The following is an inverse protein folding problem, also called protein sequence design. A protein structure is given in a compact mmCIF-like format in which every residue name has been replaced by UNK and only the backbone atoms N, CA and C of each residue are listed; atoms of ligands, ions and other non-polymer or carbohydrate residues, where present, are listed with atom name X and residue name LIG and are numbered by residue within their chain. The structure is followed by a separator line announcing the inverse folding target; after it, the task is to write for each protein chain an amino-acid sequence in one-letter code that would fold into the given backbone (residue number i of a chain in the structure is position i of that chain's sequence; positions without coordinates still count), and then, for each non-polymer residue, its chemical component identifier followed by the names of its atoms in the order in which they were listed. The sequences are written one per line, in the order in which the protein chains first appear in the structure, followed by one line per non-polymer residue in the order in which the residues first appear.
data_IF_948811977561
#
_entry.id   IF_948811977561
#
_cell.length_a   1.000
_cell.length_b   1.000
_cell.length_c   1.000
_cell.angle_alpha   90.00
_cell.angle_beta   90.00
_cell.angle_gamma   90.00
#
_symmetry.space_group_name_H-M   'P 1'
#
loop_
_entity.id
_entity.type
_entity.pdbx_description
1 polymer ?
2 non-polymer ?
3 non-polymer ?
4 water ?
#
# COMPACT_ATOMS: atom_id res chain seq x y z
N UNK A 22 -21.01 -9.70 10.49
CA UNK A 22 -20.80 -11.14 10.16
C UNK A 22 -19.95 -11.27 8.88
N UNK A 23 -20.37 -10.56 7.84
CA UNK A 23 -19.57 -10.46 6.59
C UNK A 23 -18.71 -9.19 6.64
N UNK A 24 -17.41 -9.39 6.82
CA UNK A 24 -16.44 -8.29 6.91
C UNK A 24 -15.48 -8.42 5.72
N UNK A 25 -14.63 -7.43 5.49
CA UNK A 25 -13.53 -7.61 4.53
C UNK A 25 -12.22 -7.61 5.33
N UNK A 26 -11.54 -8.76 5.39
CA UNK A 26 -10.40 -8.82 6.28
C UNK A 26 -9.16 -8.14 5.71
N UNK A 27 -8.16 -7.93 6.55
CA UNK A 27 -6.84 -7.54 6.11
C UNK A 27 -6.07 -8.84 5.92
N UNK A 28 -5.48 -9.03 4.76
CA UNK A 28 -4.67 -10.20 4.45
C UNK A 28 -3.18 -9.84 4.57
N UNK A 29 -2.45 -10.54 5.42
CA UNK A 29 -1.00 -10.30 5.57
C UNK A 29 -0.25 -11.56 5.10
N UNK A 30 0.71 -11.39 4.22
CA UNK A 30 1.51 -12.52 3.72
C UNK A 30 2.81 -12.60 4.51
N UNK A 31 3.08 -13.75 5.12
CA UNK A 31 4.27 -13.95 5.94
C UNK A 31 5.07 -15.13 5.37
N UNK A 32 6.38 -14.97 5.33
CA UNK A 32 7.29 -16.01 4.85
C UNK A 32 7.97 -16.72 6.03
N UNK A 33 8.52 -15.91 6.92
CA UNK A 33 9.25 -16.38 8.09
C UNK A 33 9.14 -15.35 9.21
N UNK A 34 9.54 -15.78 10.40
CA UNK A 34 9.68 -14.91 11.54
C UNK A 34 10.85 -14.02 11.23
N UNK A 35 10.64 -12.71 11.37
CA UNK A 35 11.69 -11.74 11.25
C UNK A 35 11.23 -10.39 11.77
N UNK A 36 12.16 -9.44 11.91
CA UNK A 36 11.77 -8.11 12.36
C UNK A 36 10.89 -7.45 11.30
N UNK A 37 11.20 -7.69 10.03
CA UNK A 37 10.35 -7.15 8.94
C UNK A 37 8.93 -7.71 9.01
N UNK A 38 8.81 -9.03 9.12
CA UNK A 38 7.49 -9.68 9.32
C UNK A 38 6.70 -9.09 10.49
N UNK A 39 7.39 -8.76 11.59
CA UNK A 39 6.70 -8.16 12.74
C UNK A 39 6.15 -6.80 12.42
N UNK A 40 6.95 -5.99 11.73
CA UNK A 40 6.54 -4.68 11.30
C UNK A 40 5.32 -4.76 10.38
N UNK A 41 5.36 -5.71 9.45
CA UNK A 41 4.26 -5.96 8.53
C UNK A 41 3.01 -6.38 9.29
N UNK A 42 3.19 -7.27 10.28
CA UNK A 42 2.08 -7.73 11.15
C UNK A 42 1.47 -6.62 12.01
N UNK A 43 2.31 -5.74 12.55
CA UNK A 43 1.82 -4.65 13.39
C UNK A 43 1.08 -3.58 12.61
N UNK A 44 1.57 -3.30 11.41
CA UNK A 44 0.81 -2.44 10.55
C UNK A 44 -0.56 -3.04 10.19
N UNK A 45 -0.56 -4.31 9.81
CA UNK A 45 -1.78 -5.03 9.48
C UNK A 45 -2.78 -5.05 10.64
N UNK A 46 -2.28 -5.27 11.85
CA UNK A 46 -3.12 -5.34 13.03
C UNK A 46 -3.75 -3.98 13.33
N UNK A 47 -3.04 -2.90 12.99
CA UNK A 47 -3.54 -1.55 13.29
C UNK A 47 -4.66 -1.19 12.30
N UNK A 48 -4.44 -1.52 11.04
CA UNK A 48 -5.49 -1.47 10.02
C UNK A 48 -6.72 -2.26 10.41
N UNK A 49 -6.53 -3.53 10.78
CA UNK A 49 -7.68 -4.39 11.12
C UNK A 49 -8.48 -3.80 12.27
N UNK A 50 -7.74 -3.35 13.28
CA UNK A 50 -8.26 -2.81 14.55
C UNK A 50 -9.08 -1.55 14.29
N UNK A 51 -8.49 -0.63 13.52
CA UNK A 51 -9.16 0.58 13.06
C UNK A 51 -10.44 0.29 12.25
N UNK A 52 -10.44 -0.76 11.43
CA UNK A 52 -11.60 -1.04 10.56
C UNK A 52 -12.62 -2.01 11.21
N UNK A 53 -12.28 -2.57 12.35
CA UNK A 53 -13.15 -3.52 13.02
C UNK A 53 -13.24 -4.89 12.39
N UNK A 54 -12.20 -5.28 11.64
CA UNK A 54 -12.17 -6.56 10.90
C UNK A 54 -10.96 -7.42 11.32
N UNK A 55 -11.00 -8.74 11.05
CA UNK A 55 -9.87 -9.58 11.42
C UNK A 55 -8.70 -9.47 10.45
N UNK A 56 -7.57 -9.97 10.88
CA UNK A 56 -6.44 -10.13 10.01
C UNK A 56 -6.40 -11.60 9.64
N UNK A 57 -6.26 -11.88 8.35
CA UNK A 57 -6.00 -13.25 7.83
C UNK A 57 -4.52 -13.33 7.49
N UNK A 58 -3.77 -14.17 8.22
CA UNK A 58 -2.33 -14.35 7.97
C UNK A 58 -2.09 -15.56 7.05
N UNK A 59 -1.41 -15.33 5.91
CA UNK A 59 -1.26 -16.41 4.93
C UNK A 59 0.17 -16.77 4.70
N UNK A 60 0.36 -18.05 4.52
CA UNK A 60 1.62 -18.58 4.02
C UNK A 60 1.27 -19.61 2.97
N UNK A 61 2.00 -19.59 1.86
CA UNK A 61 1.70 -20.46 0.75
C UNK A 61 2.79 -21.46 0.57
N UNK A 62 2.41 -22.71 0.29
CA UNK A 62 3.35 -23.76 -0.15
C UNK A 62 2.80 -24.44 -1.39
N UNK A 63 3.68 -25.00 -2.25
CA UNK A 63 3.26 -25.64 -3.49
C UNK A 63 2.45 -26.92 -3.35
N UNK A 64 2.69 -27.72 -2.33
CA UNK A 64 1.93 -28.96 -2.21
C UNK A 64 2.39 -29.95 -3.26
N UNK A 65 1.53 -30.90 -3.62
CA UNK A 65 1.95 -31.96 -4.53
C UNK A 65 3.14 -32.67 -3.91
N UNK A 66 4.01 -33.21 -4.77
CA UNK A 66 5.26 -33.86 -4.34
C UNK A 66 6.32 -32.87 -3.85
N UNK A 67 6.12 -31.60 -4.15
CA UNK A 67 7.03 -30.55 -3.74
C UNK A 67 7.03 -30.21 -2.24
N UNK A 68 5.99 -30.60 -1.52
CA UNK A 68 5.87 -30.20 -0.12
C UNK A 68 6.10 -31.34 0.85
N UNK A 69 7.19 -31.22 1.61
CA UNK A 69 7.44 -32.15 2.70
C UNK A 69 6.56 -31.79 3.90
N UNK A 70 6.37 -32.75 4.81
CA UNK A 70 5.73 -32.50 6.10
C UNK A 70 6.57 -31.60 7.00
N UNK A 71 7.88 -31.68 6.89
CA UNK A 71 8.76 -30.74 7.59
C UNK A 71 8.45 -29.29 7.20
N UNK A 72 8.09 -29.07 5.93
CA UNK A 72 7.78 -27.73 5.41
C UNK A 72 6.48 -27.17 6.03
N UNK A 73 5.50 -28.06 6.21
CA UNK A 73 4.23 -27.71 6.80
C UNK A 73 4.44 -27.28 8.25
N UNK A 74 5.37 -27.97 8.96
CA UNK A 74 5.60 -27.69 10.38
C UNK A 74 6.18 -26.31 10.60
N UNK A 75 7.26 -26.01 9.88
CA UNK A 75 7.85 -24.66 9.95
C UNK A 75 6.85 -23.56 9.57
N UNK A 76 6.07 -23.80 8.51
CA UNK A 76 5.09 -22.81 8.07
C UNK A 76 4.08 -22.53 9.19
N UNK A 77 3.65 -23.59 9.87
CA UNK A 77 2.69 -23.52 10.97
C UNK A 77 3.24 -22.80 12.21
N UNK A 78 4.52 -23.02 12.52
CA UNK A 78 5.18 -22.27 13.57
C UNK A 78 5.23 -20.78 13.23
N UNK A 79 5.59 -20.49 11.99
CA UNK A 79 5.65 -19.09 11.53
C UNK A 79 4.24 -18.46 11.68
N UNK A 80 3.22 -19.17 11.22
CA UNK A 80 1.86 -18.68 11.25
C UNK A 80 1.31 -18.54 12.68
N UNK A 81 1.68 -19.49 13.53
CA UNK A 81 1.28 -19.46 14.92
C UNK A 81 1.93 -18.25 15.60
N UNK A 82 3.23 -18.06 15.35
CA UNK A 82 3.92 -16.83 15.76
C UNK A 82 3.26 -15.57 15.22
N UNK A 83 2.96 -15.54 13.93
CA UNK A 83 2.34 -14.34 13.32
C UNK A 83 1.03 -13.99 13.96
N UNK A 84 0.16 -14.98 14.17
CA UNK A 84 -1.15 -14.69 14.76
C UNK A 84 -1.06 -14.22 16.23
N UNK A 85 -0.06 -14.74 16.96
CA UNK A 85 0.17 -14.28 18.34
C UNK A 85 0.47 -12.78 18.38
N UNK A 86 1.28 -12.35 17.42
CA UNK A 86 1.62 -10.93 17.25
C UNK A 86 0.35 -10.14 17.04
N UNK A 87 -0.43 -10.54 16.03
CA UNK A 87 -1.69 -9.84 15.72
C UNK A 87 -2.54 -9.65 16.98
N UNK A 88 -2.69 -10.72 17.75
CA UNK A 88 -3.57 -10.76 18.92
C UNK A 88 -3.08 -9.89 20.06
N UNK A 89 -1.79 -10.01 20.37
CA UNK A 89 -1.06 -9.11 21.28
C UNK A 89 -1.26 -7.64 20.90
N UNK A 90 -1.46 -7.36 19.61
CA UNK A 90 -1.73 -6.00 19.15
C UNK A 90 -3.21 -5.61 19.23
N UNK A 91 -4.03 -6.48 19.84
CA UNK A 91 -5.45 -6.19 20.01
C UNK A 91 -6.31 -6.34 18.77
N UNK A 92 -5.95 -7.24 17.87
CA UNK A 92 -6.75 -7.52 16.70
C UNK A 92 -7.06 -9.04 16.65
N UNK A 93 -8.11 -9.44 15.96
CA UNK A 93 -8.41 -10.86 15.83
C UNK A 93 -7.60 -11.31 14.65
N UNK A 94 -7.01 -12.48 14.74
CA UNK A 94 -6.19 -13.02 13.65
C UNK A 94 -6.57 -14.46 13.37
N UNK A 95 -6.33 -14.90 12.15
CA UNK A 95 -6.59 -16.27 11.79
C UNK A 95 -5.46 -16.72 10.92
N UNK A 96 -5.02 -17.96 11.10
CA UNK A 96 -3.97 -18.52 10.24
C UNK A 96 -4.55 -19.32 9.07
N UNK A 97 -4.02 -19.03 7.89
CA UNK A 97 -4.34 -19.75 6.68
C UNK A 97 -3.07 -20.26 5.98
N UNK A 98 -2.82 -21.55 6.08
CA UNK A 98 -1.68 -22.17 5.33
C UNK A 98 -2.26 -22.63 4.03
N UNK A 99 -1.81 -22.06 2.92
CA UNK A 99 -2.34 -22.48 1.64
C UNK A 99 -1.44 -23.52 0.98
N UNK A 100 -2.01 -24.71 0.74
CA UNK A 100 -1.34 -25.80 0.05
C UNK A 100 -2.17 -26.23 -1.14
N UNK A 101 -1.91 -25.61 -2.28
CA UNK A 101 -2.88 -25.59 -3.37
C UNK A 101 -2.35 -25.84 -4.77
N UNK A 102 -1.10 -26.27 -4.92
CA UNK A 102 -0.50 -26.41 -6.25
C UNK A 102 -0.26 -25.06 -6.93
N UNK A 103 0.24 -24.09 -6.17
CA UNK A 103 0.45 -22.74 -6.67
C UNK A 103 1.74 -22.17 -6.15
N UNK A 104 2.22 -21.12 -6.81
CA UNK A 104 3.37 -20.39 -6.32
C UNK A 104 2.86 -19.24 -5.43
N UNK A 105 3.70 -18.77 -4.49
CA UNK A 105 3.23 -17.80 -3.49
C UNK A 105 2.41 -16.62 -4.03
N UNK A 106 2.89 -15.86 -5.05
CA UNK A 106 2.17 -14.61 -5.39
C UNK A 106 0.75 -14.84 -5.95
N UNK A 107 0.58 -15.83 -6.81
CA UNK A 107 -0.76 -16.25 -7.25
C UNK A 107 -1.62 -16.74 -6.11
N UNK A 108 -1.00 -17.42 -5.15
CA UNK A 108 -1.75 -17.92 -4.02
C UNK A 108 -2.25 -16.76 -3.18
N UNK A 109 -1.40 -15.76 -2.98
CA UNK A 109 -1.72 -14.63 -2.12
C UNK A 109 -2.82 -13.80 -2.77
N UNK A 110 -2.64 -13.56 -4.07
CA UNK A 110 -3.55 -12.79 -4.88
C UNK A 110 -4.90 -13.50 -5.02
N UNK A 111 -4.88 -14.80 -5.31
CA UNK A 111 -6.15 -15.54 -5.43
C UNK A 111 -6.86 -15.56 -4.09
N UNK A 112 -6.11 -15.81 -3.01
CA UNK A 112 -6.67 -15.79 -1.65
C UNK A 112 -7.33 -14.45 -1.30
N UNK A 113 -6.62 -13.36 -1.52
CA UNK A 113 -7.15 -12.04 -1.22
C UNK A 113 -8.46 -11.82 -1.95
N UNK A 114 -8.57 -12.31 -3.17
CA UNK A 114 -9.81 -12.16 -3.93
C UNK A 114 -10.90 -13.06 -3.37
N UNK A 115 -10.54 -14.27 -2.97
CA UNK A 115 -11.49 -15.27 -2.45
C UNK A 115 -12.13 -14.84 -1.14
N UNK A 116 -11.35 -14.15 -0.28
CA UNK A 116 -11.89 -13.62 0.99
C UNK A 116 -12.37 -12.17 0.98
N UNK A 117 -12.42 -11.55 -0.21
CA UNK A 117 -12.75 -10.14 -0.35
C UNK A 117 -11.92 -9.25 0.55
N UNK A 118 -10.61 -9.42 0.53
CA UNK A 118 -9.74 -8.62 1.38
C UNK A 118 -9.91 -7.13 1.08
N UNK A 119 -9.79 -6.32 2.12
CA UNK A 119 -9.74 -4.86 1.96
C UNK A 119 -8.38 -4.46 1.40
N UNK A 120 -7.32 -5.12 1.87
CA UNK A 120 -5.98 -4.87 1.35
C UNK A 120 -5.09 -6.07 1.67
N UNK A 121 -3.95 -6.15 1.00
CA UNK A 121 -2.92 -7.17 1.19
C UNK A 121 -1.72 -6.40 1.78
N UNK A 122 -1.17 -6.87 2.88
CA UNK A 122 0.05 -6.28 3.47
C UNK A 122 1.19 -7.24 3.27
N UNK A 123 2.29 -6.73 2.71
CA UNK A 123 3.46 -7.55 2.43
C UNK A 123 4.73 -6.78 2.80
N UNK A 124 5.79 -7.50 3.08
CA UNK A 124 7.08 -6.88 3.35
C UNK A 124 7.86 -6.79 2.06
N UNK A 125 8.63 -5.74 1.90
CA UNK A 125 9.59 -5.68 0.81
C UNK A 125 10.98 -5.28 1.30
N UNK A 126 11.98 -5.66 0.53
CA UNK A 126 13.40 -5.53 0.92
C UNK A 126 14.07 -4.43 0.11
N UNK A 136 12.48 -5.27 -5.48
CA UNK A 136 11.24 -5.60 -4.75
C UNK A 136 11.37 -6.86 -3.90
N UNK A 137 11.95 -7.89 -4.53
CA UNK A 137 11.73 -9.26 -4.14
C UNK A 137 10.72 -9.80 -5.14
N UNK A 138 10.91 -11.03 -5.57
CA UNK A 138 10.09 -11.59 -6.66
C UNK A 138 8.64 -11.75 -6.25
N UNK A 139 8.36 -12.39 -5.10
CA UNK A 139 7.00 -12.57 -4.66
C UNK A 139 6.29 -11.21 -4.62
N UNK A 140 6.95 -10.21 -4.06
CA UNK A 140 6.31 -8.91 -3.83
C UNK A 140 5.94 -8.27 -5.15
N UNK A 141 6.77 -8.41 -6.16
CA UNK A 141 6.55 -7.67 -7.38
C UNK A 141 5.34 -8.23 -8.12
N UNK A 142 5.18 -9.54 -8.11
CA UNK A 142 4.00 -10.16 -8.71
C UNK A 142 2.71 -9.87 -7.94
N UNK A 143 2.79 -9.79 -6.61
CA UNK A 143 1.62 -9.42 -5.81
C UNK A 143 1.19 -7.95 -6.10
N UNK A 144 2.16 -7.05 -6.11
CA UNK A 144 1.96 -5.66 -6.54
C UNK A 144 1.30 -5.58 -7.92
N UNK A 145 1.82 -6.33 -8.88
CA UNK A 145 1.35 -6.19 -10.26
C UNK A 145 0.04 -6.93 -10.55
N UNK A 146 -0.18 -8.05 -9.84
CA UNK A 146 -1.33 -8.91 -10.12
C UNK A 146 -2.49 -8.71 -9.17
N UNK A 147 -2.27 -8.24 -7.95
CA UNK A 147 -3.38 -8.07 -7.01
C UNK A 147 -4.49 -7.21 -7.61
N UNK A 148 -5.72 -7.62 -7.34
CA UNK A 148 -6.94 -6.84 -7.60
C UNK A 148 -7.40 -6.07 -6.36
N UNK A 149 -6.50 -5.95 -5.37
CA UNK A 149 -6.73 -5.24 -4.13
C UNK A 149 -5.61 -4.23 -3.86
N UNK A 150 -5.86 -3.25 -2.99
CA UNK A 150 -4.72 -2.40 -2.60
C UNK A 150 -3.59 -3.24 -1.99
N UNK A 151 -2.34 -2.92 -2.30
CA UNK A 151 -1.23 -3.65 -1.73
C UNK A 151 -0.39 -2.70 -0.91
N UNK A 152 -0.22 -3.04 0.36
CA UNK A 152 0.49 -2.18 1.25
C UNK A 152 1.86 -2.73 1.52
N UNK A 153 2.89 -1.99 1.11
CA UNK A 153 4.28 -2.40 1.15
C UNK A 153 5.02 -1.77 2.32
N UNK A 154 5.54 -2.62 3.21
CA UNK A 154 6.18 -2.27 4.46
C UNK A 154 7.63 -2.69 4.42
N UNK A 155 8.53 -1.80 4.85
CA UNK A 155 9.96 -2.08 4.90
C UNK A 155 10.32 -2.66 6.26
N UNK B 23 1.41 15.61 18.13
CA UNK B 23 1.57 15.84 16.66
C UNK B 23 1.09 14.62 15.87
N UNK B 24 0.35 14.90 14.81
CA UNK B 24 -0.18 13.83 13.94
C UNK B 24 0.85 13.39 12.91
N UNK B 25 0.61 12.20 12.39
CA UNK B 25 1.35 11.71 11.26
C UNK B 25 0.35 11.63 10.13
N UNK B 26 0.53 12.46 9.11
CA UNK B 26 -0.46 12.52 8.05
C UNK B 26 -0.35 11.38 7.09
N UNK B 27 -1.41 11.24 6.29
CA UNK B 27 -1.35 10.35 5.13
C UNK B 27 -0.82 11.24 4.03
N UNK B 28 0.16 10.76 3.26
CA UNK B 28 0.64 11.49 2.10
C UNK B 28 0.09 10.79 0.84
N UNK B 29 -0.43 11.58 -0.09
CA UNK B 29 -0.92 11.01 -1.33
C UNK B 29 -0.32 11.78 -2.48
N UNK B 30 0.22 11.06 -3.47
CA UNK B 30 0.84 11.65 -4.65
C UNK B 30 -0.19 11.61 -5.77
N UNK B 31 -0.29 12.70 -6.50
CA UNK B 31 -1.15 12.77 -7.67
C UNK B 31 -0.40 13.49 -8.76
N UNK B 32 -0.74 13.13 -10.00
CA UNK B 32 -0.11 13.65 -11.21
C UNK B 32 -1.17 14.49 -11.95
N UNK B 33 -2.19 13.82 -12.45
CA UNK B 33 -3.20 14.42 -13.28
C UNK B 33 -4.56 14.07 -12.74
N UNK B 34 -5.55 14.87 -13.17
CA UNK B 34 -6.92 14.63 -12.81
C UNK B 34 -7.41 13.41 -13.60
N UNK B 35 -7.83 12.38 -12.88
CA UNK B 35 -8.49 11.24 -13.51
C UNK B 35 -9.32 10.42 -12.50
N UNK B 36 -10.11 9.50 -13.04
CA UNK B 36 -10.98 8.63 -12.23
C UNK B 36 -10.13 7.71 -11.36
N UNK B 37 -8.91 7.50 -11.83
CA UNK B 37 -7.90 6.69 -11.19
C UNK B 37 -7.23 7.42 -10.03
N UNK B 38 -6.78 8.65 -10.31
CA UNK B 38 -6.32 9.54 -9.24
C UNK B 38 -7.41 9.64 -8.17
N UNK B 39 -8.67 9.61 -8.60
CA UNK B 39 -9.76 9.74 -7.65
C UNK B 39 -9.87 8.49 -6.75
N UNK B 40 -9.69 7.30 -7.32
CA UNK B 40 -9.62 6.09 -6.52
C UNK B 40 -8.48 6.14 -5.49
N UNK B 41 -7.37 6.75 -5.86
CA UNK B 41 -6.23 6.90 -4.98
C UNK B 41 -6.58 7.85 -3.85
N UNK B 42 -7.19 8.98 -4.17
CA UNK B 42 -7.61 9.97 -3.15
C UNK B 42 -8.64 9.39 -2.19
N UNK B 43 -9.58 8.64 -2.74
CA UNK B 43 -10.62 8.06 -1.94
C UNK B 43 -10.10 7.07 -0.92
N UNK B 44 -9.09 6.26 -1.29
CA UNK B 44 -8.52 5.36 -0.35
C UNK B 44 -7.69 6.10 0.70
N UNK B 45 -6.94 7.10 0.26
CA UNK B 45 -6.15 7.92 1.12
C UNK B 45 -7.05 8.65 2.13
N UNK B 46 -8.16 9.18 1.64
CA UNK B 46 -9.12 9.88 2.49
C UNK B 46 -9.72 8.95 3.55
N UNK B 47 -9.97 7.67 3.21
CA UNK B 47 -10.52 6.71 4.17
C UNK B 47 -9.47 6.35 5.22
N UNK B 48 -8.24 6.05 4.80
CA UNK B 48 -7.12 5.92 5.74
C UNK B 48 -7.06 7.06 6.77
N UNK B 49 -7.16 8.28 6.25
CA UNK B 49 -7.07 9.50 7.06
C UNK B 49 -8.21 9.63 8.03
N UNK B 50 -9.43 9.35 7.54
CA UNK B 50 -10.65 9.35 8.35
C UNK B 50 -10.50 8.38 9.49
N UNK B 51 -10.05 7.18 9.15
CA UNK B 51 -10.02 6.12 10.13
C UNK B 51 -9.05 6.45 11.24
N UNK B 52 -7.98 7.19 10.90
CA UNK B 52 -6.85 7.40 11.83
C UNK B 52 -6.97 8.74 12.55
N UNK B 53 -7.87 9.59 12.10
CA UNK B 53 -8.04 10.93 12.67
C UNK B 53 -6.86 11.84 12.32
N UNK B 54 -6.33 11.70 11.10
CA UNK B 54 -5.21 12.55 10.65
C UNK B 54 -5.55 13.24 9.32
N UNK B 55 -4.80 14.31 8.97
CA UNK B 55 -4.98 14.90 7.63
C UNK B 55 -4.27 14.18 6.49
N UNK B 56 -4.75 14.44 5.27
CA UNK B 56 -4.13 14.01 4.04
C UNK B 56 -3.32 15.17 3.47
N UNK B 57 -2.05 14.91 3.17
CA UNK B 57 -1.20 15.87 2.46
C UNK B 57 -1.13 15.44 1.00
N UNK B 58 -1.78 16.20 0.11
CA UNK B 58 -1.75 15.92 -1.32
C UNK B 58 -0.49 16.59 -1.90
N UNK B 59 0.42 15.78 -2.46
CA UNK B 59 1.65 16.33 -3.03
C UNK B 59 1.71 16.14 -4.53
N UNK B 60 2.24 17.14 -5.21
CA UNK B 60 2.59 17.04 -6.61
C UNK B 60 3.99 17.62 -6.76
N UNK B 61 4.83 16.95 -7.55
CA UNK B 61 6.24 17.29 -7.69
C UNK B 61 6.53 17.90 -9.07
N UNK B 62 7.32 18.97 -9.12
CA UNK B 62 7.70 19.60 -10.38
C UNK B 62 9.21 19.87 -10.35
N UNK B 63 9.92 19.60 -11.48
CA UNK B 63 11.38 19.84 -11.47
C UNK B 63 11.77 21.28 -11.12
N UNK B 64 11.09 22.25 -11.74
CA UNK B 64 11.44 23.66 -11.58
C UNK B 64 12.55 24.03 -12.53
N UNK B 65 13.05 25.25 -12.40
CA UNK B 65 14.02 25.80 -13.34
C UNK B 65 13.54 25.78 -14.80
N UNK B 66 14.42 25.37 -15.71
CA UNK B 66 14.12 25.37 -17.15
C UNK B 66 13.15 24.31 -17.65
N UNK B 67 12.83 23.32 -16.82
CA UNK B 67 11.95 22.22 -17.25
C UNK B 67 10.46 22.54 -17.08
N UNK B 68 10.12 23.38 -16.10
CA UNK B 68 8.73 23.66 -15.75
C UNK B 68 8.22 24.98 -16.38
N UNK B 69 7.13 24.88 -17.14
CA UNK B 69 6.46 26.05 -17.73
C UNK B 69 5.35 26.52 -16.81
N UNK B 70 4.91 27.76 -16.96
CA UNK B 70 3.75 28.25 -16.20
C UNK B 70 2.53 27.31 -16.37
N UNK B 71 2.31 26.83 -17.60
CA UNK B 71 1.24 25.84 -17.87
C UNK B 71 1.25 24.69 -16.88
N UNK B 72 2.42 24.11 -16.63
CA UNK B 72 2.55 22.98 -15.69
C UNK B 72 2.20 23.37 -14.26
N UNK B 73 2.61 24.56 -13.84
CA UNK B 73 2.25 25.09 -12.53
C UNK B 73 0.75 25.21 -12.38
N UNK B 74 0.11 25.84 -13.36
CA UNK B 74 -1.32 26.13 -13.30
C UNK B 74 -2.05 24.79 -13.23
N UNK B 75 -1.72 23.88 -14.14
CA UNK B 75 -2.31 22.53 -14.14
C UNK B 75 -2.08 21.79 -12.80
N UNK B 76 -0.84 21.80 -12.30
CA UNK B 76 -0.54 21.23 -10.99
C UNK B 76 -1.48 21.80 -9.93
N UNK B 77 -1.50 23.13 -9.82
CA UNK B 77 -2.37 23.76 -8.84
C UNK B 77 -3.83 23.36 -9.00
N UNK B 78 -4.34 23.29 -10.23
CA UNK B 78 -5.73 22.87 -10.46
C UNK B 78 -6.00 21.40 -10.02
N UNK B 79 -5.04 20.51 -10.25
CA UNK B 79 -5.13 19.12 -9.78
C UNK B 79 -5.16 19.04 -8.25
N UNK B 80 -4.23 19.75 -7.62
CA UNK B 80 -4.20 19.81 -6.15
C UNK B 80 -5.50 20.30 -5.55
N UNK B 81 -6.03 21.36 -6.09
CA UNK B 81 -7.33 21.88 -5.63
C UNK B 81 -8.44 20.84 -5.81
N UNK B 82 -8.47 20.22 -6.99
CA UNK B 82 -9.47 19.18 -7.28
C UNK B 82 -9.31 18.03 -6.29
N UNK B 83 -8.05 17.69 -6.01
CA UNK B 83 -7.74 16.56 -5.15
C UNK B 83 -8.15 16.85 -3.71
N UNK B 84 -7.79 18.03 -3.20
CA UNK B 84 -8.23 18.38 -1.84
C UNK B 84 -9.75 18.29 -1.75
N UNK B 85 -10.44 18.76 -2.79
CA UNK B 85 -11.91 18.75 -2.78
C UNK B 85 -12.47 17.33 -2.63
N UNK B 86 -11.83 16.35 -3.32
CA UNK B 86 -12.22 14.94 -3.26
C UNK B 86 -12.01 14.40 -1.88
N UNK B 87 -10.87 14.75 -1.28
CA UNK B 87 -10.52 14.39 0.09
C UNK B 87 -11.61 14.91 1.03
N UNK B 88 -11.88 16.21 0.95
CA UNK B 88 -12.91 16.85 1.81
C UNK B 88 -14.30 16.24 1.64
N UNK B 89 -14.68 15.99 0.39
CA UNK B 89 -15.95 15.34 0.07
C UNK B 89 -16.06 14.00 0.76
N UNK B 90 -14.93 13.30 0.92
CA UNK B 90 -14.89 12.00 1.59
C UNK B 90 -14.80 12.08 3.13
N UNK B 91 -14.98 13.27 3.72
CA UNK B 91 -14.96 13.44 5.18
C UNK B 91 -13.60 13.44 5.85
N UNK B 92 -12.57 13.92 5.15
CA UNK B 92 -11.21 14.00 5.68
C UNK B 92 -10.70 15.42 5.45
N UNK B 93 -9.68 15.87 6.18
CA UNK B 93 -9.06 17.17 5.84
C UNK B 93 -7.94 16.95 4.87
N UNK B 94 -7.80 17.90 3.94
CA UNK B 94 -6.75 17.86 2.93
C UNK B 94 -5.89 19.11 2.93
N UNK B 95 -4.62 18.96 2.59
CA UNK B 95 -3.73 20.08 2.33
C UNK B 95 -3.04 19.88 1.00
N UNK B 96 -2.90 20.98 0.27
CA UNK B 96 -2.20 21.02 -1.00
C UNK B 96 -0.73 21.28 -0.75
N UNK B 97 0.15 20.47 -1.33
CA UNK B 97 1.57 20.68 -1.23
C UNK B 97 2.19 20.51 -2.58
N UNK B 98 2.48 21.63 -3.24
CA UNK B 98 3.16 21.60 -4.52
C UNK B 98 4.62 21.66 -4.19
N UNK B 99 5.37 20.68 -4.69
CA UNK B 99 6.81 20.62 -4.43
C UNK B 99 7.60 21.06 -5.66
N UNK B 100 8.39 22.11 -5.50
CA UNK B 100 9.21 22.59 -6.60
C UNK B 100 10.66 22.77 -6.10
N UNK B 101 11.43 21.68 -6.16
CA UNK B 101 12.71 21.61 -5.44
C UNK B 101 13.91 21.18 -6.27
N UNK B 102 13.83 21.25 -7.59
CA UNK B 102 14.92 20.76 -8.44
C UNK B 102 15.18 19.25 -8.31
N UNK B 103 14.24 18.51 -7.72
CA UNK B 103 14.41 17.08 -7.45
C UNK B 103 13.54 16.25 -8.39
N UNK B 104 13.95 15.01 -8.64
CA UNK B 104 13.13 14.08 -9.42
C UNK B 104 11.95 13.60 -8.55
N UNK B 105 10.79 13.33 -9.18
CA UNK B 105 9.54 13.09 -8.43
C UNK B 105 9.60 11.98 -7.37
N UNK B 106 10.15 10.79 -7.69
CA UNK B 106 10.23 9.80 -6.62
C UNK B 106 10.93 10.33 -5.35
N UNK B 107 12.06 11.01 -5.54
CA UNK B 107 12.83 11.52 -4.40
C UNK B 107 12.07 12.59 -3.64
N UNK B 108 11.42 13.49 -4.39
CA UNK B 108 10.54 14.50 -3.80
C UNK B 108 9.51 13.88 -2.89
N UNK B 109 8.83 12.86 -3.40
CA UNK B 109 7.70 12.24 -2.69
C UNK B 109 8.22 11.56 -1.43
N UNK B 110 9.30 10.79 -1.61
CA UNK B 110 9.92 10.06 -0.54
C UNK B 110 10.50 10.99 0.52
N UNK B 111 11.23 12.03 0.11
CA UNK B 111 11.83 12.95 1.08
C UNK B 111 10.73 13.70 1.85
N UNK B 112 9.67 14.10 1.13
CA UNK B 112 8.57 14.83 1.74
C UNK B 112 7.89 13.95 2.80
N UNK B 113 7.71 12.67 2.47
CA UNK B 113 6.99 11.82 3.38
C UNK B 113 7.81 11.66 4.66
N UNK B 114 9.14 11.57 4.53
CA UNK B 114 10.04 11.53 5.70
C UNK B 114 10.02 12.85 6.48
N UNK B 115 10.13 13.98 5.77
CA UNK B 115 9.99 15.31 6.36
C UNK B 115 8.72 15.51 7.18
N UNK B 116 7.60 14.98 6.70
CA UNK B 116 6.34 15.20 7.40
C UNK B 116 6.01 14.04 8.35
N UNK B 117 6.86 13.03 8.34
CA UNK B 117 6.70 11.84 9.19
C UNK B 117 5.33 11.22 8.93
N UNK B 118 5.10 10.90 7.66
CA UNK B 118 3.84 10.34 7.20
C UNK B 118 3.62 8.96 7.81
N UNK B 119 2.37 8.60 8.08
CA UNK B 119 2.08 7.22 8.48
C UNK B 119 2.25 6.26 7.28
N UNK B 120 2.00 6.82 6.10
CA UNK B 120 2.04 6.08 4.87
C UNK B 120 1.88 7.05 3.69
N UNK B 121 2.40 6.61 2.55
CA UNK B 121 2.22 7.22 1.25
C UNK B 121 1.22 6.39 0.43
N UNK B 122 0.20 7.05 -0.11
CA UNK B 122 -0.78 6.42 -1.01
C UNK B 122 -0.46 6.91 -2.43
N UNK B 123 -0.34 5.97 -3.39
CA UNK B 123 0.04 6.31 -4.75
C UNK B 123 -0.62 5.40 -5.79
N UNK B 124 -0.92 5.96 -6.96
CA UNK B 124 -1.46 5.21 -8.07
C UNK B 124 -0.34 4.53 -8.82
N UNK B 125 -0.36 3.21 -8.93
CA UNK B 125 0.82 2.51 -9.58
C UNK B 125 0.74 2.34 -11.09
N UNK B 126 -0.37 2.78 -11.68
CA UNK B 126 -0.55 2.71 -13.12
C UNK B 126 -0.57 4.09 -13.68
N UNK B 127 -0.07 4.20 -14.89
CA UNK B 127 0.09 5.49 -15.58
C UNK B 127 -0.23 5.27 -17.04
N UNK B 128 -0.80 6.25 -17.72
CA UNK B 128 -1.16 6.08 -19.13
C UNK B 128 0.06 6.23 -20.00
N UNK B 129 0.25 5.28 -20.91
CA UNK B 129 1.30 5.37 -21.88
C UNK B 129 0.81 6.30 -22.99
N UNK B 130 1.71 6.67 -23.91
CA UNK B 130 1.30 7.50 -25.06
C UNK B 130 0.26 6.87 -26.00
N UNK B 131 -0.03 5.57 -25.85
CA UNK B 131 -1.08 4.94 -26.65
C UNK B 131 -2.40 4.87 -25.93
N UNK B 132 -2.48 5.42 -24.73
CA UNK B 132 -3.68 5.36 -23.89
C UNK B 132 -3.81 4.14 -22.99
N UNK B 133 -2.83 3.25 -23.02
CA UNK B 133 -2.88 2.04 -22.22
C UNK B 133 -2.19 2.24 -20.88
N UNK B 134 -2.81 1.70 -19.84
CA UNK B 134 -2.24 1.83 -18.51
C UNK B 134 -1.09 0.82 -18.35
N UNK B 135 0.04 1.30 -17.85
CA UNK B 135 1.21 0.50 -17.61
C UNK B 135 1.71 0.79 -16.18
N UNK B 136 2.55 -0.09 -15.67
CA UNK B 136 3.20 0.09 -14.36
C UNK B 136 4.05 1.36 -14.38
N UNK B 137 3.68 2.36 -13.58
CA UNK B 137 4.41 3.64 -13.54
C UNK B 137 5.81 3.52 -12.95
N UNK B 138 6.80 4.16 -13.57
CA UNK B 138 8.16 4.08 -13.04
C UNK B 138 8.42 4.98 -11.84
N UNK B 139 7.80 6.16 -11.79
CA UNK B 139 7.81 6.98 -10.56
C UNK B 139 7.21 6.19 -9.40
N UNK B 140 6.05 5.60 -9.61
CA UNK B 140 5.39 4.84 -8.56
C UNK B 140 6.30 3.70 -8.12
N UNK B 141 6.78 2.95 -9.09
CA UNK B 141 7.74 1.91 -8.80
C UNK B 141 8.92 2.43 -7.93
N UNK B 142 9.52 3.55 -8.31
CA UNK B 142 10.67 4.04 -7.56
C UNK B 142 10.31 4.46 -6.14
N UNK B 143 9.07 4.95 -5.96
CA UNK B 143 8.58 5.38 -4.66
C UNK B 143 8.43 4.21 -3.71
N UNK B 144 7.85 3.12 -4.23
CA UNK B 144 7.73 1.84 -3.52
C UNK B 144 9.10 1.31 -3.11
N UNK B 145 10.07 1.39 -4.02
CA UNK B 145 11.41 0.89 -3.70
C UNK B 145 12.21 1.78 -2.75
N UNK B 146 12.16 3.10 -2.94
CA UNK B 146 12.94 4.03 -2.13
C UNK B 146 12.30 4.44 -0.80
N UNK B 147 10.99 4.37 -0.65
CA UNK B 147 10.36 5.00 0.53
C UNK B 147 10.82 4.34 1.83
N UNK B 148 10.92 5.14 2.88
CA UNK B 148 11.12 4.63 4.22
C UNK B 148 9.77 4.34 4.86
N UNK B 149 8.73 5.04 4.43
CA UNK B 149 7.40 4.81 4.98
C UNK B 149 6.64 3.69 4.27
N UNK B 150 5.58 3.19 4.91
CA UNK B 150 4.71 2.26 4.17
C UNK B 150 4.13 2.92 2.93
N UNK B 151 4.06 2.16 1.83
CA UNK B 151 3.46 2.63 0.59
C UNK B 151 2.25 1.77 0.24
N UNK B 152 1.11 2.44 0.09
CA UNK B 152 -0.15 1.81 -0.22
C UNK B 152 -0.39 1.99 -1.71
N UNK B 153 -0.35 0.87 -2.44
CA UNK B 153 -0.44 0.81 -3.90
C UNK B 153 -1.85 0.59 -4.43
N UNK B 154 -2.35 1.54 -5.23
CA UNK B 154 -3.73 1.55 -5.70
C UNK B 154 -3.76 1.44 -7.19
N UNK B 155 -4.65 0.57 -7.68
CA UNK B 155 -4.77 0.38 -9.11
C UNK B 155 -5.89 1.24 -9.64
X LIG C 1 8.58 -11.57 -0.37
X LIG C 1 8.06 -10.39 0.25
X LIG C 1 6.78 -10.66 1.05
X LIG C 1 6.17 -11.85 0.56
X LIG C 1 6.99 -10.83 2.57
X LIG C 1 5.95 -10.22 3.36
X LIG C 1 6.94 -12.33 2.73
X LIG C 1 5.98 -12.76 1.64
X LIG C 1 6.24 -14.15 1.18
X LIG C 1 7.33 -14.61 0.50
X LIG C 1 7.22 -15.94 0.26
X LIG C 1 6.05 -16.36 0.77
X LIG C 1 5.29 -17.64 0.87
X LIG C 1 5.78 -18.80 0.36
X LIG C 1 4.09 -17.61 1.50
X LIG C 1 3.58 -16.48 2.03
X LIG C 1 4.20 -15.29 1.98
X LIG C 1 5.40 -15.16 1.37
X LIG C 1 9.83 -11.48 -1.39
X LIG C 1 10.88 -10.70 -0.63
X LIG C 1 10.21 -12.92 -1.69
X LIG C 1 9.27 -10.72 -2.56
X LIG D 1 10.31 24.03 0.13
X LIG D 1 11.48 23.64 0.33
X LIG D 1 9.69 23.43 -0.77
X LIG D 1 9.68 25.14 0.93
X LIG E 1 -1.89 9.42 -15.83
X LIG E 1 -3.00 8.85 -15.81
X LIG E 1 -1.48 9.83 -14.73
X LIG E 1 -1.10 9.63 -17.07
X LIG F 1 14.33 27.98 -10.02
X LIG F 1 13.26 27.37 -10.19
X LIG F 1 14.43 28.60 -8.93
X LIG F 1 15.43 27.99 -11.03
#
# INVERSE_FOLDING_TARGET
XGSSHHHHHHSSGRENLYFQGMIYMPIVVAVDKKSDRAERVLRFAAEEARLRGVPVYVVHSLPGGGRTKDEDIIEAKETLSWAVSIIRKEGAEGEEHLLVRGKEPPDDIVDFADEVDAIAIVIGIRKRSPTGKLIFGSVARDVILKANKPVICIK
XGSSHHHHHHSSGRENLYFQGXIYMPIVVAVDKKSDRAERVLRFAAEEARLRGVPVYVVHSLPGGGRTKDEDIIEAKETLSWAVSIIRKEGAEGEEHLLVRGKEPPDDIVDFADEVDAIAIVIGIRKRSPTGKLIFGSVARDVILKANKPVICIK
D5M O5' C5' C4' O4' C3' O3' C2' C1' N9 C8 N7 C5 C6 N6 N1 C2 N3 C4 P O1P O3P O2P
ACT C O OXT CH3
ACT C O OXT CH3
ACT C O OXT CH3
#
